data_IF_732061362003
#
_entry.id   IF_732061362003
#
_cell.length_a   1.000
_cell.length_b   1.000
_cell.length_c   1.000
_cell.angle_alpha   90.00
_cell.angle_beta   90.00
_cell.angle_gamma   90.00
#
_symmetry.space_group_name_H-M   'P 1'
#
loop_
_entity.id
_entity.type
_entity.pdbx_description
1 polymer ?
#
# COMPACT_ATOMS: atom_id res chain seq x y z
N UNK A 1 8.46 -37.03 -0.08
CA UNK A 1 7.64 -35.71 0.27
C UNK A 1 9.06 -34.86 -0.10
N UNK A 2 8.70 -34.53 -1.23
CA UNK A 2 9.41 -32.75 -2.08
C UNK A 2 8.52 -31.60 -1.10
N UNK A 3 9.68 -31.08 -0.24
CA UNK A 3 9.76 -30.14 0.65
C UNK A 3 10.26 -29.08 -0.40
N UNK A 4 9.74 -28.10 -0.81
CA UNK A 4 9.41 -27.01 -2.13
C UNK A 4 9.57 -25.80 -1.48
N UNK A 5 11.13 -25.54 -1.18
CA UNK A 5 12.14 -24.56 -0.70
C UNK A 5 11.89 -23.17 -1.91
N UNK A 6 10.74 -22.87 -1.27
CA UNK A 6 10.23 -21.00 -2.55
C UNK A 6 11.64 -20.04 -1.79
N UNK A 7 12.59 -20.05 -3.00
CA UNK A 7 13.67 -18.91 -2.70
C UNK A 7 12.77 -17.99 -2.36
N UNK A 8 13.29 -16.88 -1.66
CA UNK A 8 12.80 -15.69 -1.24
C UNK A 8 13.26 -14.20 -2.71
N UNK A 9 12.72 -14.28 -3.55
CA UNK A 9 12.72 -13.46 -4.34
C UNK A 9 12.82 -12.17 -4.36
N UNK A 10 13.46 -11.44 -3.77
CA UNK A 10 14.30 -10.40 -3.50
C UNK A 10 13.99 -9.50 -5.32
N UNK A 11 12.42 -9.23 -5.48
CA UNK A 11 12.33 -8.27 -6.18
C UNK A 11 13.36 -6.75 -6.28
N UNK A 12 13.14 -6.09 -6.87
CA UNK A 12 14.17 -4.68 -6.55
C UNK A 12 12.36 -4.04 -6.47
N UNK A 13 11.67 -4.41 -5.98
CA UNK A 13 10.33 -3.59 -5.97
C UNK A 13 9.67 -3.83 -4.34
N UNK A 14 9.37 -2.94 -3.99
CA UNK A 14 8.54 -3.28 -2.41
C UNK A 14 8.65 -4.12 -1.44
N UNK A 15 10.19 -4.26 -0.86
CA UNK A 15 10.04 -5.13 0.39
C UNK A 15 9.15 -4.94 1.14
N UNK A 16 8.17 -5.56 1.17
CA UNK A 16 6.81 -5.98 2.73
C UNK A 16 7.43 -6.39 3.52
N UNK A 17 8.96 -6.55 3.86
CA UNK A 17 9.76 -6.76 5.35
C UNK A 17 10.76 -5.79 5.77
N UNK A 18 10.62 -4.14 5.12
CA UNK A 18 11.22 -2.86 5.43
C UNK A 18 10.83 -2.12 6.67
N UNK A 19 10.21 -3.19 7.29
CA UNK A 19 9.24 -2.63 8.85
C UNK A 19 10.43 -2.73 10.14
N UNK A 20 10.91 -1.72 10.62
CA UNK A 20 11.85 -1.50 12.01
C UNK A 20 11.85 -2.58 12.32
N UNK A 21 13.02 -3.42 13.20
CA UNK A 21 12.34 -4.47 14.35
C UNK A 21 11.67 -3.31 15.88
N UNK A 22 10.66 -3.72 15.76
CA UNK A 22 9.91 -2.60 16.81
C UNK A 22 8.69 -1.96 16.32
N UNK A 23 8.04 -1.99 15.21
CA UNK A 23 7.25 -1.30 14.18
C UNK A 23 5.98 -2.11 14.91
N UNK A 24 6.09 -3.57 14.98
CA UNK A 24 4.79 -3.92 15.31
C UNK A 24 4.90 -3.82 16.46
N UNK A 25 5.69 -3.46 17.74
CA UNK A 25 4.48 -3.59 19.04
C UNK A 25 4.09 -1.97 19.05
N UNK A 26 4.35 -0.75 17.89
CA UNK A 26 3.94 0.61 17.86
C UNK A 26 2.52 0.45 17.44
N UNK A 27 1.42 1.24 18.82
CA UNK A 27 -0.16 1.18 18.82
C UNK A 27 -0.60 2.13 17.68
N UNK A 28 0.68 2.86 16.94
CA UNK A 28 -0.16 3.52 15.51
C UNK A 28 0.41 2.89 14.45
N UNK A 29 0.74 1.34 14.47
CA UNK A 29 0.92 0.53 13.52
C UNK A 29 -0.24 -0.35 13.85
N UNK A 30 -1.40 -0.21 14.45
CA UNK A 30 -2.34 -1.03 14.85
C UNK A 30 -3.21 -0.76 12.70
N UNK A 31 -3.23 -2.18 12.76
CA UNK A 31 -4.37 -2.54 11.03
C UNK A 31 -5.54 -1.20 11.19
N UNK A 32 -6.44 -0.86 12.24
CA UNK A 32 -7.76 0.12 12.13
C UNK A 32 -6.55 1.77 11.68
N UNK A 33 -5.82 2.03 12.55
CA UNK A 33 -5.12 3.48 12.51
C UNK A 33 -4.53 3.42 11.23
N UNK A 34 -3.56 2.12 10.75
CA UNK A 34 -3.61 2.32 8.85
C UNK A 34 -5.00 2.12 8.31
N UNK A 35 -5.62 1.88 8.04
CA UNK A 35 -6.43 1.87 7.13
C UNK A 35 -7.42 2.94 7.61
N UNK A 36 -7.93 3.87 8.35
CA UNK A 36 -7.89 5.37 8.11
C UNK A 36 -6.71 6.45 7.73
N UNK A 37 -5.72 5.99 7.96
CA UNK A 37 -4.39 7.19 7.42
C UNK A 37 -4.85 6.68 5.55
N UNK A 38 -5.15 4.93 5.30
CA UNK A 38 -5.24 4.99 3.61
C UNK A 38 -6.22 5.78 3.21
N UNK A 39 -7.13 5.85 3.76
CA UNK A 39 -8.72 5.92 3.42
C UNK A 39 -8.49 8.13 2.99
N UNK A 40 -8.32 8.27 4.42
CA UNK A 40 -8.00 9.45 4.27
C UNK A 40 -6.89 9.98 3.51
N UNK A 41 -5.86 9.77 2.69
CA UNK A 41 -4.96 9.78 1.76
C UNK A 41 -5.35 9.20 0.81
N UNK A 42 -6.23 8.75 0.46
CA UNK A 42 -7.02 8.82 -0.90
C UNK A 42 -8.12 9.58 -1.14
N UNK A 43 -9.29 10.33 -0.31
CA UNK A 43 -10.30 11.08 -0.15
C UNK A 43 -9.43 12.37 -0.51
N UNK A 44 -8.25 12.58 0.17
CA UNK A 44 -7.40 13.92 -0.06
C UNK A 44 -6.80 13.63 -2.08
N UNK A 45 -5.95 13.00 -2.36
CA UNK A 45 -5.24 12.65 -3.20
C UNK A 45 -6.59 12.62 -4.45
N UNK A 46 -7.65 12.06 -4.38
CA UNK A 46 -8.83 12.35 -5.29
C UNK A 46 -10.12 13.44 -4.73
N UNK A 47 -9.75 14.65 -5.02
CA UNK A 47 -10.79 15.62 -4.67
C UNK A 47 -11.79 15.22 -5.80
N UNK A 48 -12.24 14.63 -7.41
CA UNK A 48 -13.28 14.52 -7.68
C UNK A 48 -12.74 13.10 -8.13
N UNK A 49 -13.35 11.67 -8.14
CA UNK A 49 -12.56 10.12 -8.45
C UNK A 49 -13.22 10.25 -9.88
N UNK A 50 -13.17 10.67 -10.76
CA UNK A 50 -13.38 10.59 -12.02
C UNK A 50 -12.55 11.87 -12.86
N UNK A 51 -11.19 11.69 -13.74
CA UNK A 51 -10.98 13.04 -14.57
C UNK A 51 -12.28 13.36 -15.40
N UNK A 52 -12.06 14.46 -15.56
CA UNK A 52 -13.33 15.41 -16.09
C UNK A 52 -12.72 15.14 -17.54
N UNK A 53 -14.10 14.15 -17.93
CA UNK A 53 -13.88 13.37 -19.68
C UNK A 53 -13.74 14.73 -20.38
N UNK A 54 -12.87 15.01 -21.26
CA UNK A 54 -12.54 15.80 -22.54
C UNK A 54 -13.16 15.42 -23.81
N UNK A 55 -14.06 16.59 -24.19
CA UNK A 55 -14.13 16.14 -25.44
C UNK A 55 -13.23 16.38 -26.71
N UNK A 56 -12.56 16.20 -27.50
CA UNK A 56 -11.80 16.65 -27.96
C UNK A 56 -13.38 17.30 -29.42
N UNK A 57 -13.56 18.51 -29.90
CA UNK A 57 -13.62 18.73 -30.87
C UNK A 57 -12.68 19.36 -32.02
N UNK A 58 -12.96 18.86 -33.24
CA UNK A 58 -12.52 18.41 -34.22
C UNK A 58 -11.80 20.24 -34.90
#
# INVERSE_FOLDING_TARGET
>A
MAEDHKPNETKPGFQQGSAKPGDAKNPDNKQEKLNERLDDALEETFPSSDPVSVKITK
#
